data_IF_685282462893
#
_entry.id   IF_685282462893
#
_cell.length_a   1.000
_cell.length_b   1.000
_cell.length_c   1.000
_cell.angle_alpha   90.00
_cell.angle_beta   90.00
_cell.angle_gamma   90.00
#
_symmetry.space_group_name_H-M   'P 1'
#
loop_
_entity.id
_entity.type
_entity.pdbx_description
1 polymer ?
#
# COMPACT_ATOMS: atom_id res chain seq x y z
N UNK A 1 5.65 -11.21 -10.12
CA UNK A 1 6.48 -10.15 -9.69
C UNK A 1 6.18 -9.02 -10.16
N UNK A 2 6.45 -7.87 -9.57
CA UNK A 2 6.72 -6.43 -11.05
C UNK A 2 7.96 -5.86 -11.03
N UNK A 3 8.52 -5.33 -12.29
CA UNK A 3 9.92 -5.04 -12.18
C UNK A 3 9.47 -3.65 -13.23
N UNK A 4 10.26 -2.65 -13.05
CA UNK A 4 9.47 -1.30 -13.26
C UNK A 4 9.68 0.05 -12.78
N UNK A 5 9.04 0.94 -13.36
CA UNK A 5 8.75 2.33 -12.60
C UNK A 5 6.95 2.13 -12.68
N UNK A 6 6.33 2.55 -11.03
CA UNK A 6 4.58 2.71 -11.04
C UNK A 6 4.33 3.83 -11.88
N UNK A 7 3.15 3.40 -12.46
CA UNK A 7 2.66 4.89 -13.38
C UNK A 7 3.40 5.67 -14.47
N UNK A 8 2.41 6.23 -15.51
CA UNK A 8 3.22 7.00 -16.47
C UNK A 8 3.82 8.20 -16.12
N UNK A 9 4.71 8.52 -16.75
CA UNK A 9 5.70 9.47 -16.69
C UNK A 9 5.18 11.21 -16.41
N UNK A 10 3.55 11.28 -16.81
CA UNK A 10 2.80 12.53 -16.27
C UNK A 10 1.95 12.26 -15.31
N UNK A 11 2.37 10.98 -14.35
CA UNK A 11 1.73 11.06 -13.36
C UNK A 11 2.58 11.38 -11.97
N UNK A 12 1.88 12.97 -11.41
CA UNK A 12 2.06 13.38 -10.34
C UNK A 12 2.22 12.86 -8.92
N UNK A 13 1.23 12.00 -8.76
CA UNK A 13 1.80 11.22 -7.43
C UNK A 13 2.91 11.37 -6.44
N UNK A 14 3.15 11.62 -5.34
CA UNK A 14 4.26 11.50 -4.45
C UNK A 14 4.07 11.37 -3.47
N UNK A 15 5.08 10.39 -2.92
CA UNK A 15 5.55 9.28 -2.01
C UNK A 15 6.78 9.70 -1.38
N UNK A 16 6.79 9.97 0.46
CA UNK A 16 7.83 9.64 0.74
C UNK A 16 8.54 8.30 1.03
N UNK A 17 9.71 7.82 0.69
CA UNK A 17 10.04 6.55 0.58
C UNK A 17 11.31 6.84 1.94
N UNK A 18 10.78 5.85 3.36
CA UNK A 18 11.67 5.71 4.81
C UNK A 18 13.41 5.70 3.91
N UNK A 19 13.37 4.91 3.02
CA UNK A 19 14.44 3.94 2.89
C UNK A 19 15.29 5.30 1.68
N UNK A 20 14.60 6.45 1.13
CA UNK A 20 15.54 7.49 0.15
C UNK A 20 15.01 8.91 1.05
N UNK A 21 14.66 9.55 1.57
CA UNK A 21 14.25 10.48 2.50
C UNK A 21 12.48 10.38 2.86
N UNK A 22 12.22 10.33 4.14
CA UNK A 22 11.83 10.06 4.92
C UNK A 22 10.99 11.61 5.20
N UNK A 23 11.73 12.99 5.12
CA UNK A 23 11.10 14.08 4.99
C UNK A 23 10.32 14.63 3.10
N UNK A 24 11.45 14.59 2.19
CA UNK A 24 11.52 15.13 0.98
C UNK A 24 10.25 14.10 0.18
N UNK A 25 9.63 14.36 -0.14
CA UNK A 25 8.65 13.42 -1.24
C UNK A 25 9.42 13.57 -2.55
N UNK A 26 9.34 12.50 -3.48
CA UNK A 26 9.79 12.40 -4.97
C UNK A 26 8.36 11.80 -5.54
N UNK A 27 8.42 12.23 -7.29
CA UNK A 27 7.43 11.20 -7.68
C UNK A 27 7.51 9.71 -7.56
N UNK A 28 6.22 9.21 -7.68
CA UNK A 28 5.94 7.96 -7.83
C UNK A 28 6.67 6.93 -8.83
N UNK A 29 6.62 7.53 -9.83
CA UNK A 29 7.46 7.64 -10.97
C UNK A 29 8.46 7.04 -11.18
N UNK A 30 9.28 7.85 -10.31
CA UNK A 30 10.84 8.35 -10.56
C UNK A 30 11.37 7.38 -8.99
N UNK A 31 10.37 6.43 -8.31
CA UNK A 31 11.12 5.16 -8.00
C UNK A 31 11.05 3.75 -8.40
N UNK A 32 12.07 3.10 -8.91
CA UNK A 32 11.84 1.77 -9.62
C UNK A 32 12.13 0.94 -8.44
N UNK A 33 11.21 -0.39 -9.05
CA UNK A 33 11.08 -1.72 -8.23
C UNK A 33 11.11 -2.82 -9.05
N UNK A 34 11.93 -3.83 -8.34
CA UNK A 34 12.17 -5.08 -8.95
C UNK A 34 11.63 -6.24 -7.78
N UNK A 35 10.46 -6.97 -7.98
CA UNK A 35 10.12 -7.36 -6.73
C UNK A 35 9.55 -8.76 -7.30
N UNK A 36 9.80 -9.89 -6.95
CA UNK A 36 8.89 -11.57 -6.89
C UNK A 36 7.86 -11.54 -7.16
N UNK A 37 7.03 -10.38 -6.15
CA UNK A 37 5.70 -10.55 -5.73
C UNK A 37 4.94 -8.92 -5.71
N UNK A 38 4.36 -8.72 -6.37
CA UNK A 38 3.61 -7.55 -6.71
C UNK A 38 3.19 -7.08 -5.58
N UNK A 39 3.12 -6.29 -4.03
CA UNK A 39 2.94 -5.77 -3.03
C UNK A 39 2.78 -5.04 -2.27
N UNK A 40 3.17 -3.94 -3.40
CA UNK A 40 3.55 -2.29 -3.83
C UNK A 40 2.05 -1.87 -2.51
N UNK A 41 1.10 -2.28 -2.63
CA UNK A 41 -0.14 -1.64 -1.98
C UNK A 41 -0.33 -2.04 -0.45
N UNK A 42 0.75 -2.65 -0.33
CA UNK A 42 0.55 -3.26 1.30
C UNK A 42 1.79 -2.71 1.57
N UNK A 43 3.10 -3.05 0.80
CA UNK A 43 4.55 -2.46 1.66
C UNK A 43 4.41 -0.83 1.60
N UNK A 44 3.76 0.05 0.94
CA UNK A 44 3.02 1.44 1.16
C UNK A 44 2.00 1.38 1.48
N UNK A 45 1.78 0.85 2.37
CA UNK A 45 0.34 1.27 3.51
C UNK A 45 0.62 1.91 4.54
N UNK A 46 0.35 3.42 4.61
CA UNK A 46 1.24 4.00 5.87
C UNK A 46 0.53 3.42 7.21
N UNK A 47 -0.70 2.96 6.98
CA UNK A 47 -0.75 1.71 7.93
C UNK A 47 -0.29 0.26 8.16
N UNK A 48 0.13 -0.29 7.32
CA UNK A 48 0.75 -1.79 7.36
C UNK A 48 2.45 -1.23 8.01
N UNK A 49 3.10 -0.06 7.20
CA UNK A 49 4.28 0.25 7.92
C UNK A 49 4.50 0.79 9.41
N UNK A 50 3.54 1.13 9.87
CA UNK A 50 3.43 1.81 11.62
C UNK A 50 3.30 0.61 12.18
N UNK A 51 2.45 -0.42 11.41
CA UNK A 51 1.78 -2.03 12.67
C UNK A 51 3.17 -2.53 12.54
N UNK A 52 4.08 -2.80 10.85
CA UNK A 52 5.33 -3.82 10.95
C UNK A 52 6.60 -2.87 11.93
N UNK A 53 6.48 -1.47 11.86
CA UNK A 53 7.53 -0.60 13.00
C UNK A 53 7.21 -1.50 14.32
N UNK A 54 5.59 -1.49 14.52
CA UNK A 54 5.37 -1.72 16.26
C UNK A 54 5.49 -3.67 16.67
N UNK A 55 5.21 -4.09 15.21
CA UNK A 55 5.43 -5.84 15.55
C UNK A 55 6.93 -5.98 15.73
N UNK A 56 7.80 -5.57 14.80
CA UNK A 56 9.52 -4.92 15.51
C UNK A 56 9.75 -4.95 16.54
N UNK A 57 8.89 -4.43 17.76
CA UNK A 57 8.93 -3.70 19.10
C UNK A 57 9.68 -2.36 19.16
N UNK A 58 9.22 -1.26 18.08
CA UNK A 58 9.69 -0.16 17.68
C UNK A 58 8.73 0.72 17.39
N UNK A 59 8.15 0.98 17.96
CA UNK A 59 6.67 2.09 18.21
C UNK A 59 6.44 3.49 18.25
N UNK A 60 5.98 3.96 17.10
CA UNK A 60 6.72 5.39 16.55
C UNK A 60 7.10 6.30 17.38
N UNK A 61 8.06 6.47 17.79
CA UNK A 61 8.52 7.88 18.87
C UNK A 61 8.67 7.13 20.07
N UNK A 62 8.74 5.95 20.40
CA UNK A 62 8.68 4.63 21.43
C UNK A 62 7.70 4.93 22.59
N UNK A 63 6.25 5.14 21.65
CA UNK A 63 4.78 5.17 22.18
C UNK A 63 4.09 4.62 21.55
N UNK A 64 3.79 3.14 22.39
CA UNK A 64 2.62 1.89 22.10
C UNK A 64 0.93 2.63 21.18
N UNK A 65 0.92 3.47 21.78
CA UNK A 65 -0.29 4.42 21.67
C UNK A 65 -0.23 4.89 20.09
N UNK A 66 0.66 4.96 19.40
CA UNK A 66 0.84 5.02 18.15
C UNK A 66 0.85 3.78 17.26
N UNK A 67 1.02 2.81 17.63
CA UNK A 67 0.47 1.49 17.19
C UNK A 67 -0.80 1.51 16.18
N UNK A 68 -1.52 1.65 15.38
CA UNK A 68 -2.36 1.29 14.72
C UNK A 68 -3.18 -0.21 15.29
N UNK A 69 -4.42 0.15 15.46
CA UNK A 69 -5.26 -0.91 16.36
C UNK A 69 -5.47 -2.20 15.84
N UNK A 70 -6.06 -2.01 14.41
CA UNK A 70 -6.16 -2.61 13.03
C UNK A 70 -5.24 -2.76 12.20
N UNK A 71 -5.07 -3.65 11.11
CA UNK A 71 -4.46 -3.64 9.63
C UNK A 71 -5.32 -3.46 8.73
N UNK A 72 -4.71 -2.73 7.82
CA UNK A 72 -5.55 -1.87 6.90
C UNK A 72 -5.59 -2.80 5.68
N UNK A 73 -4.78 -3.66 4.75
CA UNK A 73 -4.72 -4.60 3.83
C UNK A 73 -3.49 -5.54 4.11
N UNK A 74 -3.86 -6.73 3.61
CA UNK A 74 -3.06 -7.87 3.55
C UNK A 74 -3.26 -8.21 2.04
N UNK A 75 -2.65 -9.38 1.72
CA UNK A 75 -2.60 -9.91 -0.15
C UNK A 75 -3.09 -11.67 0.41
N UNK A 76 -3.82 -11.88 -0.04
CA UNK A 76 -5.07 -13.15 -0.37
C UNK A 76 -4.73 -13.89 -1.79
N UNK A 77 -4.00 -15.28 -2.03
CA UNK A 77 -4.16 -16.06 -2.86
C UNK A 77 -5.25 -16.26 -3.61
N UNK A 78 -5.52 -16.19 -4.82
CA UNK A 78 -6.80 -16.23 -5.81
C UNK A 78 -6.29 -17.79 -6.08
N UNK A 79 -7.07 -18.24 -6.44
CA UNK A 79 -7.46 -19.83 -6.78
C UNK A 79 -7.16 -19.85 -8.50
N UNK A 80 -6.76 -20.09 -9.32
CA UNK A 80 -6.42 -20.08 -10.38
C UNK A 80 -6.03 -21.72 -10.99
N UNK A 81 -6.88 -22.09 -11.81
CA UNK A 81 -6.83 -23.17 -12.60
C UNK A 81 -5.22 -23.74 -12.97
N UNK A 82 -4.81 -22.76 -14.04
CA UNK A 82 -3.54 -22.48 -14.36
C UNK A 82 -2.06 -23.08 -13.31
N UNK A 83 -2.36 -23.17 -12.57
CA UNK A 83 -1.36 -23.83 -11.72
C UNK A 83 -0.01 -22.24 -10.93
N UNK A 84 -0.68 -20.83 -11.75
CA UNK A 84 0.11 -19.83 -11.18
C UNK A 84 -0.47 -19.67 -9.90
N UNK A 85 0.39 -18.99 -8.78
CA UNK A 85 -0.14 -18.48 -8.15
C UNK A 85 -0.56 -16.81 -8.04
N UNK A 86 -1.42 -16.38 -7.66
CA UNK A 86 -1.46 -14.93 -7.80
C UNK A 86 -1.96 -14.25 -6.75
N UNK A 87 -2.27 -13.51 -6.24
CA UNK A 87 -2.66 -12.39 -5.09
C UNK A 87 -3.32 -11.64 -5.57
N UNK A 88 -4.58 -11.21 -4.69
CA UNK A 88 -5.29 -10.01 -4.52
C UNK A 88 -4.81 -8.95 -3.56
N UNK A 89 -5.02 -7.93 -3.14
CA UNK A 89 -5.37 -7.43 -1.70
C UNK A 89 -6.53 -6.86 -1.46
N UNK A 90 -6.75 -7.33 -0.27
CA UNK A 90 -7.91 -7.75 0.33
C UNK A 90 -7.89 -6.17 1.67
N UNK A 91 -8.85 -5.48 1.93
CA UNK A 91 -8.64 -4.16 2.38
C UNK A 91 -9.37 -4.66 4.15
N UNK A 92 -8.80 -4.57 4.66
CA UNK A 92 -9.52 -4.50 6.24
C UNK A 92 -9.80 -3.05 6.74
N UNK A 93 -9.99 -3.29 8.31
CA UNK A 93 -11.34 -2.07 9.25
C UNK A 93 -9.99 -1.38 9.45
N UNK A 94 -8.34 -1.74 9.15
CA UNK A 94 -8.39 -0.69 9.36
C UNK A 94 -7.38 0.45 8.28
N UNK A 95 -8.46 0.17 7.09
CA UNK A 95 -8.32 1.05 6.13
C UNK A 95 -8.81 2.49 6.42
N UNK A 96 -8.18 3.71 5.69
CA UNK A 96 -8.53 4.93 6.12
C UNK A 96 -8.71 5.80 4.91
N UNK A 97 -8.89 4.63 3.93
CA UNK A 97 -9.18 5.08 2.44
C UNK A 97 -7.92 6.68 2.22
N UNK A 98 -6.79 6.39 2.38
CA UNK A 98 -5.50 7.36 2.08
C UNK A 98 -5.43 7.37 0.79
N UNK A 99 -6.07 6.39 0.01
CA UNK A 99 -5.30 6.08 -1.51
C UNK A 99 -4.09 6.18 -1.65
N UNK A 100 -3.10 5.76 -1.03
CA UNK A 100 -1.80 5.24 -1.50
C UNK A 100 -1.54 4.30 -2.06
N UNK A 101 -2.38 2.87 -1.99
CA UNK A 101 -2.67 1.95 -2.67
C UNK A 101 -3.01 2.12 -4.09
N UNK A 102 -3.81 3.14 -4.29
CA UNK A 102 -4.11 3.57 -5.75
C UNK A 102 -3.00 4.11 -6.35
N UNK A 103 -2.68 5.23 -5.84
CA UNK A 103 -1.47 5.96 -6.20
C UNK A 103 -0.51 4.97 -6.93
N UNK A 104 -0.14 4.12 -5.79
CA UNK A 104 1.41 2.96 -6.01
C UNK A 104 1.41 2.10 -6.81
N UNK A 105 -0.07 1.60 -7.73
CA UNK A 105 -0.22 0.79 -8.51
C UNK A 105 0.01 1.02 -9.78
N UNK A 106 0.67 0.07 -10.38
CA UNK A 106 1.53 0.18 -11.74
C UNK A 106 0.57 -0.01 -12.95
N UNK A 107 -0.67 -0.58 -12.32
CA UNK A 107 -1.76 -0.42 -13.91
C UNK A 107 -2.30 0.99 -14.03
N UNK A 108 -2.33 1.50 -15.18
CA UNK A 108 -3.08 2.19 -15.73
C UNK A 108 -4.16 2.38 -15.14
N UNK A 109 -5.44 1.40 -15.01
CA UNK A 109 -6.54 1.28 -14.27
C UNK A 109 -6.34 0.67 -12.91
N UNK A 110 -6.27 1.16 -11.64
CA UNK A 110 -5.95 0.42 -10.41
C UNK A 110 -6.75 -0.52 -10.01
N UNK A 111 -6.24 -1.41 -9.71
CA UNK A 111 -6.62 -3.07 -9.49
C UNK A 111 -7.71 -2.95 -8.20
N UNK A 112 -7.43 -2.03 -7.29
CA UNK A 112 -9.06 -1.03 -6.60
C UNK A 112 -9.33 0.08 -6.48
N UNK A 113 -10.30 0.47 -6.94
CA UNK A 113 -10.70 2.28 -6.83
C UNK A 113 -11.43 2.68 -4.96
N UNK A 114 -10.70 3.37 -4.85
CA UNK A 114 -11.26 3.51 -3.33
C UNK A 114 -12.50 4.53 -3.50
N UNK A 115 -13.88 3.85 -2.98
CA UNK A 115 -14.77 4.55 -2.53
C UNK A 115 -15.15 4.96 -1.39
N UNK A 116 -14.89 6.44 -0.86
CA UNK A 116 -15.09 6.97 0.30
C UNK A 116 -16.27 7.15 0.67
N UNK A 117 -17.14 6.48 0.45
CA UNK A 117 -18.77 6.53 0.88
C UNK A 117 -18.71 5.08 1.47
N UNK A 118 -18.45 4.12 0.66
CA UNK A 118 -18.54 2.71 1.08
C UNK A 118 -17.86 2.47 2.32
N UNK A 119 -16.51 3.12 1.79
CA UNK A 119 -14.76 2.49 2.57
C UNK A 119 -15.33 2.79 4.28
N UNK A 120 -15.93 4.14 4.49
CA UNK A 120 -15.83 4.49 5.79
C UNK A 120 -17.06 3.62 6.36
N UNK A 121 -18.14 3.24 5.66
CA UNK A 121 -19.62 2.63 6.21
C UNK A 121 -20.32 3.42 6.75
N UNK A 122 -20.05 4.97 6.01
CA UNK A 122 -21.28 6.42 5.53
C UNK A 122 -22.22 5.38 4.95
N UNK A 123 -23.34 4.46 5.39
CA UNK A 123 -24.35 4.40 4.98
C UNK A 123 -25.45 5.57 5.36
N UNK A 124 -25.85 6.39 4.00
CA UNK A 124 -26.79 7.36 4.61
C UNK A 124 -28.41 6.27 5.29
#
# INVERSE_FOLDING_TARGET
GFKGQVRGPDYKGLLRYEEIDRWSPIRVSEHPYDLELCDLCVRQCPIEQRADQCDAGKPPSGDENQCPPKRAIRLVEIDNEDGVRRMKPEILDGCVGCGVCEMICPLEESVFVMDVVESRGWAA
#
